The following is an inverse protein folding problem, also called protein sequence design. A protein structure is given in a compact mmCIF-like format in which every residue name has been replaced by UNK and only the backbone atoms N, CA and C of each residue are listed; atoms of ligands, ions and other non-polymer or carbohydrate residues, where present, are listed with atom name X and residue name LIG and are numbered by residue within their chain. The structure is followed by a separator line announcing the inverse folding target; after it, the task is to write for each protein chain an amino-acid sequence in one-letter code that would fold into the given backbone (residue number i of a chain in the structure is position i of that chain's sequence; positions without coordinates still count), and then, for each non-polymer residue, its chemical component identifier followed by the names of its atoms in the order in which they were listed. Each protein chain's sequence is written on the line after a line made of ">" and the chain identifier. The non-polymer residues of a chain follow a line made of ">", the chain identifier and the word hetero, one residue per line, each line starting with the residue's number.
data_IF_389555179215
#
_entry.id   IF_389555179215
#
_cell.length_a   1.000
_cell.length_b   1.000
_cell.length_c   1.000
_cell.angle_alpha   90.00
_cell.angle_beta   90.00
_cell.angle_gamma   90.00
#
_symmetry.space_group_name_H-M   'P 1'
#
loop_
_entity.id
_entity.type
_entity.pdbx_description
1 polymer ?
#
# COMPACT_ATOMS: atom_id res chain seq x y z
N UNK A 1 13.65 1.99 23.47
CA UNK A 1 13.90 1.49 22.53
C UNK A 1 14.27 2.17 20.92
N UNK A 2 15.92 2.55 20.41
CA UNK A 2 15.85 2.51 18.83
C UNK A 2 15.53 1.36 18.26
N UNK A 3 14.83 1.40 17.65
CA UNK A 3 14.67 0.11 15.97
C UNK A 3 14.63 0.71 15.14
N UNK A 4 15.11 -0.16 14.38
CA UNK A 4 15.71 0.49 12.96
C UNK A 4 13.97 -0.28 11.90
N UNK A 5 14.59 0.40 10.36
CA UNK A 5 13.64 0.46 9.43
C UNK A 5 12.93 -1.03 9.44
N UNK A 6 13.93 -2.04 9.16
CA UNK A 6 13.50 -3.18 8.76
C UNK A 6 13.26 -4.08 10.40
N UNK A 7 13.41 -3.97 11.68
CA UNK A 7 12.60 -4.25 12.43
C UNK A 7 10.93 -3.86 12.66
N UNK A 8 11.22 -2.25 12.49
CA UNK A 8 9.86 -1.58 12.46
C UNK A 8 8.86 -2.17 11.60
N UNK A 9 8.99 -2.38 10.66
CA UNK A 9 8.06 -3.50 9.39
C UNK A 9 7.88 -4.78 9.91
N UNK A 10 9.00 -5.53 10.21
CA UNK A 10 8.52 -7.06 11.51
C UNK A 10 7.76 -6.98 11.99
N UNK A 11 7.87 -5.94 13.32
CA UNK A 11 7.08 -5.54 14.49
C UNK A 11 5.99 -4.80 14.11
N UNK A 12 5.41 -4.29 12.79
CA UNK A 12 4.56 -3.32 12.50
C UNK A 12 4.13 -1.89 13.62
N UNK A 13 5.48 -1.45 13.97
CA UNK A 13 5.86 -0.70 14.87
C UNK A 13 4.89 0.93 14.49
N UNK A 14 3.75 1.02 15.13
CA UNK A 14 3.08 2.17 14.99
C UNK A 14 3.65 3.40 15.42
N UNK A 15 4.50 3.67 16.39
CA UNK A 15 5.47 4.42 16.81
C UNK A 15 6.17 4.88 16.00
N UNK A 16 6.85 3.72 15.67
CA UNK A 16 8.22 4.34 14.14
C UNK A 16 7.25 4.86 12.82
N UNK A 17 6.11 4.49 12.98
CA UNK A 17 5.84 5.26 11.24
C UNK A 17 5.43 6.99 11.97
N UNK A 18 4.92 6.84 13.50
CA UNK A 18 4.42 8.20 13.57
C UNK A 18 5.58 9.15 13.33
N UNK A 19 6.94 8.30 14.27
CA UNK A 19 7.81 9.57 14.11
C UNK A 19 8.72 10.12 12.71
N UNK A 20 8.47 9.10 11.84
CA UNK A 20 8.97 8.97 10.36
C UNK A 20 7.92 10.14 10.15
N UNK A 21 6.40 10.18 10.14
CA UNK A 21 5.22 10.87 9.68
C UNK A 21 5.59 12.45 9.78
N UNK A 22 5.57 12.96 11.41
CA UNK A 22 6.24 14.26 12.52
C UNK A 22 7.47 14.52 11.45
N UNK A 23 8.54 13.70 10.72
CA UNK A 23 9.70 14.12 10.24
C UNK A 23 9.61 14.06 9.05
N UNK A 24 8.54 13.98 8.20
CA UNK A 24 7.96 14.48 6.88
C UNK A 24 7.98 15.72 6.88
N UNK A 25 6.96 16.35 8.30
CA UNK A 25 6.01 17.38 8.12
C UNK A 25 7.58 18.41 8.97
N UNK A 26 8.45 18.27 9.34
CA UNK A 26 9.43 18.97 9.61
C UNK A 26 9.51 19.14 11.34
N UNK A 27 8.52 18.62 12.32
CA UNK A 27 8.43 18.37 13.45
C UNK A 27 9.43 17.29 14.17
N UNK A 28 10.57 17.83 15.03
CA UNK A 28 11.22 17.07 15.81
C UNK A 28 10.20 16.21 16.80
N UNK A 29 10.13 14.77 17.03
CA UNK A 29 9.49 14.46 18.03
C UNK A 29 10.28 14.49 19.43
N UNK A 30 9.25 14.97 20.35
CA UNK A 30 9.48 15.40 21.37
C UNK A 30 10.37 16.74 22.14
N UNK A 31 10.72 17.50 21.36
CA UNK A 31 11.08 19.05 21.26
C UNK A 31 9.89 20.07 20.63
N UNK A 32 8.59 19.48 19.58
CA UNK A 32 7.79 20.29 19.26
C UNK A 32 6.44 19.80 19.59
N UNK A 33 5.20 20.79 19.37
CA UNK A 33 3.87 20.63 19.90
C UNK A 33 3.80 19.56 18.20
N UNK A 34 2.95 18.65 18.21
CA UNK A 34 2.13 18.16 17.13
C UNK A 34 1.61 18.79 16.05
N UNK A 35 0.43 19.67 17.21
CA UNK A 35 -0.14 20.99 16.21
C UNK A 35 0.33 21.67 15.18
N UNK A 36 1.14 21.56 14.85
CA UNK A 36 2.25 22.44 14.11
C UNK A 36 2.09 21.75 12.65
N UNK A 37 1.57 20.32 12.76
CA UNK A 37 0.89 19.64 11.82
C UNK A 37 0.00 20.08 10.72
N UNK A 38 -0.18 20.71 9.37
CA UNK A 38 -0.80 21.34 8.79
C UNK A 38 -1.34 21.12 7.19
N UNK A 39 -2.49 21.21 6.65
CA UNK A 39 -2.98 20.52 5.72
C UNK A 39 -1.90 20.32 4.78
N UNK A 40 -1.02 21.24 4.02
CA UNK A 40 0.47 21.59 3.28
C UNK A 40 1.00 19.35 3.68
N UNK A 41 0.87 19.06 4.98
CA UNK A 41 2.12 18.15 5.82
C UNK A 41 1.21 16.88 4.90
N UNK A 42 -0.41 17.18 5.23
CA UNK A 42 -1.35 16.03 4.37
C UNK A 42 -1.22 15.58 3.30
N UNK A 43 -1.04 16.78 2.38
CA UNK A 43 -0.90 16.68 1.32
C UNK A 43 0.74 16.40 0.35
N UNK A 44 1.82 16.88 1.28
CA UNK A 44 2.90 15.82 0.95
C UNK A 44 3.17 14.32 0.88
N UNK A 45 2.53 14.08 2.33
CA UNK A 45 2.16 12.40 2.52
C UNK A 45 1.53 12.09 1.55
N UNK A 46 0.51 12.66 1.20
CA UNK A 46 -0.63 11.96 -0.15
C UNK A 46 0.27 12.16 -1.60
N UNK A 47 1.10 12.91 -1.76
CA UNK A 47 1.75 13.13 -3.00
C UNK A 47 2.87 12.17 -3.27
N UNK A 48 3.50 11.54 -1.64
CA UNK A 48 4.34 10.60 -1.80
C UNK A 48 3.54 9.13 -1.90
N UNK A 49 2.37 8.92 -1.57
CA UNK A 49 1.07 7.81 -1.56
C UNK A 49 1.12 7.47 -2.84
N UNK A 50 0.66 8.94 -3.76
CA UNK A 50 0.52 8.83 -5.16
C UNK A 50 1.18 8.51 -6.26
N UNK A 51 2.59 8.61 -5.92
CA UNK A 51 3.60 8.19 -6.53
C UNK A 51 4.05 6.24 -6.58
N UNK A 52 3.30 5.78 -5.71
CA UNK A 52 2.68 4.32 -5.78
C UNK A 52 1.43 3.96 -6.40
N UNK A 53 0.67 4.85 -6.62
CA UNK A 53 -0.66 4.59 -6.97
C UNK A 53 -1.80 4.41 -5.91
N UNK A 54 -1.54 5.19 -4.78
CA UNK A 54 -3.10 5.24 -4.00
C UNK A 54 -3.28 6.54 -4.08
N UNK A 55 -4.85 6.55 -3.93
CA UNK A 55 -5.51 8.04 -3.90
C UNK A 55 -5.42 8.58 -5.27
N UNK A 56 -5.23 7.68 -6.31
CA UNK A 56 -4.74 8.04 -8.05
C UNK A 56 -5.38 6.78 -8.78
N UNK A 57 -5.71 6.96 -10.06
CA UNK A 57 -6.29 5.97 -11.17
C UNK A 57 -4.94 5.39 -11.29
N UNK A 58 -5.40 3.78 -10.98
CA UNK A 58 -4.62 2.85 -11.09
C UNK A 58 -4.19 2.51 -12.93
N UNK A 59 -4.77 3.36 -13.87
CA UNK A 59 -4.79 3.09 -15.36
C UNK A 59 -5.36 1.88 -15.62
N UNK A 60 -6.11 1.45 -15.01
CA UNK A 60 -6.53 0.11 -15.97
C UNK A 60 -6.99 0.24 -16.71
N UNK A 61 -7.58 -0.51 -17.76
CA UNK A 61 -7.67 -0.10 -19.13
C UNK A 61 -9.26 -0.36 -19.16
N UNK A 62 -10.11 -0.49 -18.17
CA UNK A 62 -11.78 -0.12 -17.52
C UNK A 62 -12.23 1.01 -17.14
N UNK A 63 -13.43 1.53 -17.83
CA UNK A 63 -14.11 3.11 -17.60
C UNK A 63 -14.32 2.98 -16.02
N UNK A 64 -14.54 4.27 -15.96
CA UNK A 64 -14.95 4.41 -14.22
C UNK A 64 -14.06 4.24 -12.89
N UNK A 65 -13.01 4.12 -12.80
CA UNK A 65 -12.32 4.22 -11.63
C UNK A 65 -12.07 5.03 -10.61
N UNK A 66 -12.51 4.43 -9.31
CA UNK A 66 -12.57 4.99 -8.34
C UNK A 66 -11.54 5.19 -7.53
N UNK A 67 -11.02 6.50 -6.82
CA UNK A 67 -9.18 6.65 -6.52
C UNK A 67 -9.64 6.54 -4.85
N UNK A 68 -10.52 6.12 -4.26
CA UNK A 68 -10.48 6.10 -3.28
C UNK A 68 -11.24 7.39 -2.09
N UNK A 69 -10.62 7.41 -0.62
CA UNK A 69 -11.97 8.42 -0.14
C UNK A 69 -10.80 9.05 0.39
N UNK A 70 -10.64 10.87 0.32
CA UNK A 70 -9.75 11.22 0.98
C UNK A 70 -10.54 11.64 2.09
N UNK A 71 -10.00 11.94 3.58
CA UNK A 71 -10.08 12.40 4.70
C UNK A 71 -10.33 14.35 5.10
N UNK A 72 -10.63 14.53 5.26
CA UNK A 72 -11.00 16.10 4.96
C UNK A 72 -10.57 16.69 6.13
N UNK A 73 -10.69 15.99 7.12
CA UNK A 73 -10.19 16.84 8.28
C UNK A 73 -8.46 16.91 8.42
N UNK A 74 -8.04 17.99 9.77
CA UNK A 74 -6.76 18.64 9.28
C UNK A 74 -6.53 18.20 10.57
N UNK A 75 -6.74 17.59 11.54
CA UNK A 75 -6.13 17.47 12.69
C UNK A 75 -5.05 16.64 12.80
N UNK A 76 -3.98 16.79 13.88
CA UNK A 76 -2.73 16.05 14.05
C UNK A 76 -2.83 14.84 14.11
N UNK A 77 -4.01 14.38 15.10
CA UNK A 77 -4.08 12.64 14.79
C UNK A 77 -4.12 12.00 13.94
N UNK A 78 -5.01 12.83 13.23
CA UNK A 78 -5.50 12.27 11.32
C UNK A 78 -4.18 12.33 11.15
N UNK A 79 -3.03 13.17 10.93
CA UNK A 79 -1.79 13.33 10.08
C UNK A 79 -1.65 11.74 10.92
N UNK A 80 -1.34 11.34 12.13
CA UNK A 80 -0.95 9.91 12.36
C UNK A 80 -1.02 9.03 12.05
N UNK A 81 -2.76 8.72 12.17
CA UNK A 81 -3.72 7.79 11.36
C UNK A 81 -3.16 7.47 9.53
N UNK A 82 -2.57 8.67 9.01
CA UNK A 82 -2.98 8.82 7.61
C UNK A 82 -1.17 7.79 7.58
N UNK A 83 -0.21 8.18 8.49
CA UNK A 83 0.71 7.42 8.60
C UNK A 83 0.85 6.00 8.64
N UNK A 84 -0.24 5.28 9.08
CA UNK A 84 -0.29 3.91 9.23
C UNK A 84 -1.55 3.23 8.50
N UNK A 85 -2.06 3.71 7.63
CA UNK A 85 -3.34 3.95 6.77
C UNK A 85 -4.41 3.48 7.38
N UNK A 86 -5.12 4.21 8.42
CA UNK A 86 -6.16 4.69 9.00
C UNK A 86 -7.11 5.64 8.72
N UNK A 87 -6.63 6.97 8.01
CA UNK A 87 -7.52 7.69 7.49
C UNK A 87 -7.85 7.86 6.15
N UNK A 88 -7.31 8.34 5.15
CA UNK A 88 -7.55 7.79 3.88
C UNK A 88 -7.80 6.29 3.86
N UNK A 89 -8.83 5.99 2.37
CA UNK A 89 -8.84 4.67 1.82
C UNK A 89 -8.87 4.47 0.77
N UNK A 90 -8.23 3.37 0.42
CA UNK A 90 -7.68 2.55 -1.08
C UNK A 90 -9.01 1.32 -1.60
N UNK A 91 -8.65 1.44 -2.98
CA UNK A 91 -8.98 -0.13 -3.62
C UNK A 91 -8.44 -1.08 -3.45
N UNK A 92 -8.82 -1.69 -3.40
CA UNK A 92 -8.10 -3.13 -3.59
C UNK A 92 -6.98 -3.44 -4.76
N UNK A 93 -7.90 -2.92 -6.07
CA UNK A 93 -6.48 -2.50 -6.65
C UNK A 93 -5.72 -1.72 -6.71
N UNK A 94 -5.74 -0.16 -5.97
CA UNK A 94 -4.64 0.52 -5.79
C UNK A 94 -3.84 -0.16 -4.78
N UNK A 95 -3.96 -1.05 -3.99
CA UNK A 95 -3.32 -1.87 -2.91
C UNK A 95 -2.56 -2.72 -3.59
N UNK A 96 -2.97 -3.36 -4.65
CA UNK A 96 -2.09 -4.06 -5.56
C UNK A 96 -1.28 -3.57 -6.38
N UNK A 97 -1.69 -2.36 -6.94
CA UNK A 97 -0.42 -1.69 -7.76
C UNK A 97 0.63 -1.42 -6.81
N UNK A 98 -0.01 -0.88 -5.78
CA UNK A 98 1.48 -0.49 -5.03
C UNK A 98 2.50 -1.56 -4.08
N UNK A 99 1.47 -2.43 -3.75
CA UNK A 99 2.67 -3.49 -3.66
C UNK A 99 3.47 -4.35 -4.79
N UNK A 100 2.70 -4.31 -5.53
CA UNK A 100 3.72 -4.80 -6.79
C UNK A 100 4.56 -3.47 -7.38
N UNK A 101 4.54 -2.26 -7.29
CA UNK A 101 5.53 -1.25 -7.33
C UNK A 101 6.79 -1.41 -6.52
N UNK A 102 6.30 -1.80 -5.37
CA UNK A 102 7.06 -1.94 -4.14
C UNK A 102 8.19 -2.90 -4.80
N UNK A 103 7.66 -4.49 -4.92
CA UNK A 103 8.22 -5.31 -5.18
C UNK A 103 9.02 -5.72 -6.34
N UNK A 104 8.68 -4.65 -7.57
CA UNK A 104 9.57 -4.51 -8.86
C UNK A 104 10.49 -3.47 -8.49
N UNK A 105 10.97 -2.53 -7.30
CA UNK A 105 11.67 -1.86 -7.34
C UNK A 105 11.30 -0.22 -7.89
N UNK A 106 10.18 -0.14 -8.05
CA UNK A 106 9.92 1.23 -8.28
C UNK A 106 8.73 1.83 -9.03
N UNK A 107 8.96 0.67 -10.18
CA UNK A 107 7.92 0.93 -11.55
C UNK A 107 6.30 1.18 -11.26
N UNK A 108 5.59 1.38 -10.87
CA UNK A 108 4.11 1.65 -11.38
C UNK A 108 3.78 1.66 -13.04
N UNK A 109 3.06 0.17 -12.50
CA UNK A 109 2.74 -0.33 -14.30
C UNK A 109 1.07 -0.06 -14.03
N UNK A 110 0.44 0.18 -14.73
CA UNK A 110 -1.10 0.18 -15.46
C UNK A 110 -1.67 -1.32 -15.29
N UNK A 111 -2.73 -1.58 -14.45
CA UNK A 111 -3.15 -2.97 -14.25
C UNK A 111 -3.55 -3.06 -15.90
N UNK A 112 -3.89 -4.15 -16.44
CA UNK A 112 -4.89 -4.30 -17.93
C UNK A 112 -5.46 -5.92 -17.93
N UNK A 113 -6.31 -5.96 -17.97
CA UNK A 113 -7.65 -7.17 -18.54
C UNK A 113 -7.38 -7.65 -19.89
N UNK A 114 -6.71 -6.81 -20.50
CA UNK A 114 -7.09 -7.00 -21.99
C UNK A 114 -5.38 -7.67 -22.04
N UNK A 115 -4.92 -9.11 -22.94
CA UNK A 115 -3.64 -9.56 -22.67
C UNK A 115 -3.13 -9.49 -24.10
N UNK A 116 -3.79 -10.03 -24.80
CA UNK A 116 -4.14 -10.55 -26.36
C UNK A 116 -5.08 -10.63 -27.30
N UNK A 117 -5.22 -9.97 -28.61
CA UNK A 117 -5.83 -10.10 -29.45
C UNK A 117 -6.06 -10.75 -30.33
N UNK A 118 -6.54 -12.34 -30.69
CA UNK A 118 -5.85 -13.13 -31.99
C UNK A 118 -7.21 -12.72 -32.80
N UNK A 119 -7.66 -13.59 -34.14
CA UNK A 119 -7.74 -13.59 -34.87
C UNK A 119 -8.87 -14.75 -34.94
N UNK A 120 -9.85 -14.60 -35.80
CA UNK A 120 -10.94 -15.64 -35.08
C UNK A 120 -10.19 -17.63 -35.41
N UNK A 121 -10.32 -18.11 -34.68
CA UNK A 121 -9.95 -19.35 -35.56
C UNK A 121 -11.15 -20.27 -36.38
N UNK A 122 -10.49 -20.96 -37.56
CA UNK A 122 -11.61 -21.41 -38.65
C UNK A 122 -12.06 -22.46 -37.76
N UNK A 123 -11.76 -23.30 -36.63
CA UNK A 123 -12.42 -24.51 -35.85
C UNK A 123 -13.01 -24.03 -34.81
N UNK A 124 -13.33 -22.68 -34.48
CA UNK A 124 -14.00 -21.96 -33.06
C UNK A 124 -13.00 -22.39 -31.74
N UNK A 125 -12.30 -23.54 -31.73
CA UNK A 125 -12.04 -24.47 -30.09
C UNK A 125 -10.86 -23.89 -29.87
N UNK A 126 -9.82 -23.17 -30.77
CA UNK A 126 -8.57 -22.98 -30.65
C UNK A 126 -8.38 -21.66 -30.24
N UNK A 127 -7.65 -20.31 -30.49
CA UNK A 127 -7.29 -19.23 -30.59
C UNK A 127 -6.72 -19.20 -31.93
N UNK A 128 -7.04 -18.31 -32.53
CA UNK A 128 -6.34 -17.97 -34.06
C UNK A 128 -4.82 -17.60 -34.09
N UNK A 129 -4.90 -16.94 -34.78
CA UNK A 129 -3.29 -16.29 -35.05
C UNK A 129 -3.52 -14.97 -34.16
N UNK A 130 -2.10 -15.21 -33.22
CA UNK A 130 -2.08 -13.49 -32.46
C UNK A 130 -1.80 -12.34 -33.46
N UNK A 131 -2.94 -11.09 -33.12
CA UNK A 131 -3.17 -10.08 -33.96
C UNK A 131 -2.61 -8.72 -33.02
N UNK A 132 -2.80 -9.08 -31.78
CA UNK A 132 -2.24 -7.88 -30.92
C UNK A 132 -1.64 -8.65 -29.75
N UNK A 133 -0.27 -8.19 -29.35
CA UNK A 133 0.00 -8.28 -27.64
C UNK A 133 -0.13 -7.19 -27.18
N UNK A 134 -0.95 -6.65 -26.15
CA UNK A 134 -0.70 -5.48 -24.98
C UNK A 134 0.51 -5.52 -24.14
N UNK A 135 1.11 -4.66 -24.12
CA UNK A 135 2.68 -4.63 -23.51
C UNK A 135 2.37 -3.78 -22.25
N UNK A 136 2.89 -4.23 -21.36
CA UNK A 136 3.04 -3.33 -20.28
C UNK A 136 3.20 -1.31 -20.24
N UNK A 137 2.67 -1.10 -19.62
CA UNK A 137 3.28 0.75 -19.76
C UNK A 137 3.36 0.95 -18.45
N UNK A 138 4.35 1.52 -17.88
CA UNK A 138 4.67 1.93 -16.86
C UNK A 138 4.45 3.73 -16.72
N UNK A 139 3.46 4.01 -15.95
CA UNK A 139 2.93 4.91 -15.46
C UNK A 139 3.79 6.21 -14.77
N UNK A 140 4.69 5.66 -14.07
CA UNK A 140 5.85 6.24 -13.62
C UNK A 140 7.02 5.29 -13.08
N UNK A 141 8.03 6.36 -12.28
CA UNK A 141 9.29 5.40 -11.53
C UNK A 141 8.86 6.52 -10.25
N UNK A 142 8.98 5.87 -9.05
CA UNK A 142 9.31 6.40 -8.21
C UNK A 142 10.50 6.99 -7.45
N UNK A 143 10.99 7.32 -7.81
CA UNK A 143 12.22 8.25 -7.75
C UNK A 143 13.41 7.60 -6.11
N UNK A 144 12.82 6.62 -6.02
CA UNK A 144 13.55 5.76 -4.81
C UNK A 144 15.17 4.82 -5.28
N UNK A 145 15.56 4.90 -4.13
CA UNK A 145 17.14 4.03 -5.15
C UNK A 145 16.18 2.61 -4.67
N UNK A 146 17.80 1.72 -5.94
CA UNK A 146 17.69 0.16 -5.20
C UNK A 146 17.93 0.05 -3.72
N UNK A 147 18.93 0.65 -3.08
CA UNK A 147 18.87 0.25 -1.72
C UNK A 147 18.26 0.57 -0.49
N UNK A 148 17.13 1.55 -0.87
CA UNK A 148 15.94 1.83 -0.44
C UNK A 148 15.47 0.76 -0.43
N UNK A 149 14.79 -0.08 -1.87
CA UNK A 149 13.67 -1.17 -1.68
C UNK A 149 14.80 -2.01 -1.42
N UNK A 150 15.66 -2.46 -1.48
CA UNK A 150 16.38 -3.75 -0.67
C UNK A 150 16.26 -3.65 1.11
N UNK A 151 16.57 -2.66 1.18
CA UNK A 151 16.01 -2.45 2.98
C UNK A 151 14.34 -2.77 3.47
N UNK A 152 13.48 -2.52 2.28
CA UNK A 152 12.61 -2.44 2.95
C UNK A 152 11.84 -4.06 2.17
N UNK A 153 12.12 -4.43 1.54
CA UNK A 153 12.20 -5.61 1.11
C UNK A 153 12.84 -6.95 2.18
N UNK A 154 13.87 -6.57 2.63
CA UNK A 154 14.34 -7.37 3.94
C UNK A 154 13.46 -7.15 5.46
N UNK A 155 13.06 -5.94 5.50
CA UNK A 155 11.57 -5.69 6.23
C UNK A 155 10.58 -6.91 6.35
N UNK A 156 10.04 -6.84 4.81
CA UNK A 156 8.76 -7.43 4.68
C UNK A 156 9.01 -8.91 4.56
N UNK A 157 10.19 -9.16 4.12
CA UNK A 157 10.71 -10.54 4.64
C UNK A 157 10.21 -10.72 5.52
N UNK A 158 11.35 -10.16 7.11
CA UNK A 158 11.28 -10.63 8.40
C UNK A 158 10.09 -10.59 9.04
N UNK A 159 8.76 -10.18 8.62
CA UNK A 159 7.77 -10.17 8.57
C UNK A 159 6.86 -11.39 8.93
N UNK A 160 7.34 -12.09 7.57
CA UNK A 160 7.00 -14.10 7.37
C UNK A 160 7.82 -14.67 7.79
N UNK A 161 9.42 -14.49 7.84
CA UNK A 161 10.49 -15.51 7.92
C UNK A 161 11.51 -15.37 9.06
N UNK A 162 10.67 -14.70 9.75
CA UNK A 162 11.67 -14.74 11.29
C UNK A 162 10.25 -15.01 12.69
N UNK A 163 11.17 -15.63 13.88
CA UNK A 163 10.25 -15.93 14.78
C UNK A 163 9.51 -14.46 15.06
N UNK A 164 9.69 -13.48 15.15
CA UNK A 164 9.41 -12.05 15.47
C UNK A 164 8.16 -11.71 14.86
N UNK A 165 8.27 -11.88 13.61
CA UNK A 165 7.53 -11.54 12.85
C UNK A 165 6.26 -11.54 12.73
N UNK A 166 5.07 -10.44 12.34
CA UNK A 166 3.85 -10.35 12.71
C UNK A 166 3.33 -11.22 12.00
N UNK A 167 3.19 -11.91 11.17
CA UNK A 167 3.01 -13.33 10.08
C UNK A 167 3.81 -14.38 9.95
N UNK A 168 4.53 -14.52 11.10
CA UNK A 168 5.41 -15.95 10.63
C UNK A 168 5.11 -16.97 11.23
N UNK A 169 4.09 -16.77 12.26
CA UNK A 169 3.22 -18.38 13.05
C UNK A 169 2.10 -18.77 11.74
N UNK A 170 1.89 -18.18 10.75
CA UNK A 170 0.70 -18.85 9.88
C UNK A 170 1.53 -18.89 8.47
N UNK A 171 2.54 -18.81 8.46
CA UNK A 171 3.86 -19.08 7.38
C UNK A 171 4.63 -20.18 7.54
N UNK A 172 4.94 -20.38 8.63
CA UNK A 172 5.96 -21.61 9.61
C UNK A 172 6.12 -22.63 8.39
N UNK A 173 5.26 -23.54 8.37
CA UNK A 173 4.99 -24.86 7.11
C UNK A 173 4.97 -24.23 5.33
N UNK A 174 5.03 -22.78 5.49
CA UNK A 174 5.02 -22.67 3.48
C UNK A 174 5.78 -23.22 2.65
N UNK A 175 5.65 -23.79 1.94
CA UNK A 175 6.80 -24.25 0.94
C UNK A 175 7.68 -23.35 0.35
N UNK A 176 7.16 -21.65 0.61
CA UNK A 176 7.96 -21.05 -0.30
C UNK A 176 8.50 -19.50 0.76
N UNK A 177 8.59 -18.82 0.30
CA UNK A 177 9.38 -17.50 1.12
C UNK A 177 8.45 -16.44 0.81
N UNK A 178 7.56 -15.88 1.71
CA UNK A 178 6.74 -15.14 1.44
C UNK A 178 7.34 -13.44 2.21
N UNK A 179 6.99 -12.61 1.43
CA UNK A 179 7.58 -11.27 2.15
C UNK A 179 5.93 -9.95 2.13
N UNK A 180 5.76 -9.30 2.70
CA UNK A 180 4.91 -8.41 3.06
C UNK A 180 4.63 -7.68 4.30
N UNK A 181 3.43 -6.99 4.33
CA UNK A 181 2.81 -6.23 5.67
C UNK A 181 2.03 -6.69 6.27
N UNK A 182 1.67 -7.12 7.16
CA UNK A 182 0.37 -7.35 7.86
C UNK A 182 -0.70 -6.28 7.73
N UNK A 183 -1.71 -5.91 8.01
CA UNK A 183 -2.66 -4.83 7.86
C UNK A 183 -3.89 -5.15 8.77
N UNK A 184 -4.25 -3.89 9.69
CA UNK A 184 -5.49 -4.28 10.46
C UNK A 184 -5.54 -2.79 10.55
N UNK A 185 -7.14 -3.24 9.96
CA UNK A 185 -7.77 -1.35 10.14
C UNK A 185 -9.29 -1.54 11.18
N UNK A 186 -9.17 -0.69 11.51
CA UNK A 186 -10.80 -0.47 12.41
C UNK A 186 -11.73 0.17 11.51
N UNK A 187 -13.20 -0.24 11.17
CA UNK A 187 -13.57 0.21 10.81
C UNK A 187 -15.15 0.29 11.41
N UNK A 188 -16.06 1.20 11.05
CA UNK A 188 -17.63 1.09 11.82
C UNK A 188 -18.20 0.14 11.03
N UNK A 189 -19.00 -0.55 11.92
CA UNK A 189 -20.04 -1.05 11.32
C UNK A 189 -21.27 -1.06 11.06
N UNK A 190 -22.20 -0.90 9.82
CA UNK A 190 -23.57 -0.27 9.81
C UNK A 190 -24.32 -1.10 9.50
N UNK A 191 -24.30 -2.64 9.55
CA UNK A 191 -25.06 -3.55 9.49
C UNK A 191 -25.94 -3.66 10.48
N UNK A 192 -26.80 -4.85 10.82
CA UNK A 192 -28.43 -4.78 11.20
C UNK A 192 -27.67 -5.31 12.84
N UNK A 193 -26.60 -5.26 13.45
CA UNK A 193 -26.28 -6.00 14.64
C UNK A 193 -24.88 -4.95 15.08
N UNK A 194 -25.53 -3.41 14.52
CA UNK A 194 -24.19 -2.70 14.92
C UNK A 194 -24.46 -2.28 16.27
N UNK A 195 -24.90 -2.24 16.46
CA UNK A 195 -25.50 -1.75 18.53
C UNK A 195 -24.41 -2.78 18.93
N UNK A 196 -24.05 -4.65 18.91
CA UNK A 196 -23.80 -5.45 19.18
C UNK A 196 -22.57 -4.95 18.81
N UNK A 197 -22.05 -4.69 17.43
CA UNK A 197 -20.09 -5.12 17.24
C UNK A 197 -19.71 -3.78 17.32
N UNK A 198 -20.53 -2.64 17.05
CA UNK A 198 -19.64 -1.62 16.87
C UNK A 198 -18.75 -0.98 16.12
N UNK A 199 -17.28 -0.55 16.55
CA UNK A 199 -16.19 -0.48 15.43
C UNK A 199 -15.82 -2.09 15.65
N UNK A 200 -14.97 -2.28 14.40
CA UNK A 200 -14.28 -3.47 14.33
C UNK A 200 -12.94 -3.34 13.63
N UNK A 201 -11.97 -4.33 14.16
CA UNK A 201 -10.65 -4.35 13.86
C UNK A 201 -10.37 -5.55 12.55
N UNK A 202 -10.30 -5.29 11.46
CA UNK A 202 -10.11 -6.03 10.30
C UNK A 202 -8.87 -6.56 10.08
N UNK A 203 -7.90 -7.70 10.27
CA UNK A 203 -6.37 -7.80 10.13
C UNK A 203 -6.64 -9.22 8.90
#
# INVERSE_FOLDING_TARGET
>A
SVISDKVALQKSSNVYMFKTALKVAGITYGQQSINGVTAADFQKMRNGYARFGLGVETGIDLPGEFTGVKGNETLPGKYLDLAIGQYDTYTPLQLAQYVSTVANGGDRIAPHILKEIHEPSENGKTLGRLDKEIEPTILNHTNNTQAEYNQDHKGMSMVYNTPSGTASKFFSDAKYKAAGKTGTAEVIYYGPKKEKYGTYSIT
#
